data_IF_411585264177
#
_entry.id   IF_411585264177
#
_cell.length_a   1.000
_cell.length_b   1.000
_cell.length_c   1.000
_cell.angle_alpha   90.00
_cell.angle_beta   90.00
_cell.angle_gamma   90.00
#
_symmetry.space_group_name_H-M   'P 1'
#
loop_
_entity.id
_entity.type
_entity.pdbx_description
1 polymer ?
#
# COMPACT_ATOMS: atom_id res chain seq x y z
N UNK A 1 -17.34 -14.65 24.67
CA UNK A 1 -15.98 -14.92 23.83
C UNK A 1 -17.29 -15.95 22.80
N UNK A 2 -18.04 -16.97 23.20
CA UNK A 2 -18.24 -17.71 21.93
C UNK A 2 -19.36 -17.18 21.17
N UNK A 3 -19.49 -16.12 21.42
CA UNK A 3 -20.26 -15.12 20.29
C UNK A 3 -19.29 -14.99 19.62
N UNK A 4 -17.95 -14.44 20.03
CA UNK A 4 -17.05 -13.73 18.83
C UNK A 4 -16.43 -14.58 17.58
N UNK A 5 -16.52 -16.38 17.67
CA UNK A 5 -15.96 -17.15 16.92
C UNK A 5 -16.85 -17.65 16.51
N UNK A 6 -18.21 -18.19 16.74
CA UNK A 6 -19.40 -19.24 16.68
C UNK A 6 -20.17 -18.23 15.42
N UNK A 7 -19.63 -18.65 13.76
CA UNK A 7 -20.52 -17.82 13.02
C UNK A 7 -22.10 -18.06 13.19
N UNK A 8 -22.68 -17.28 12.49
CA UNK A 8 -24.21 -17.40 12.56
C UNK A 8 -24.59 -18.12 10.85
N UNK A 9 -25.39 -19.58 10.79
CA UNK A 9 -25.53 -20.24 9.87
C UNK A 9 -26.75 -19.69 9.37
N UNK A 10 -27.09 -19.36 8.22
CA UNK A 10 -28.14 -19.20 7.42
C UNK A 10 -28.86 -20.56 6.92
N UNK A 11 -30.56 -20.05 7.05
CA UNK A 11 -30.95 -21.81 6.42
C UNK A 11 -30.47 -22.57 5.40
N UNK A 12 -29.95 -21.88 4.20
CA UNK A 12 -29.73 -22.29 2.84
C UNK A 12 -28.03 -22.42 2.77
N UNK A 13 -27.38 -22.95 2.40
CA UNK A 13 -25.87 -23.38 2.07
C UNK A 13 -25.51 -22.37 1.45
N UNK A 14 -26.21 -22.16 -0.29
CA UNK A 14 -25.83 -20.90 -0.98
C UNK A 14 -25.86 -19.68 -0.51
N UNK A 15 -26.11 -19.14 0.46
CA UNK A 15 -26.48 -17.76 1.38
C UNK A 15 -25.40 -17.90 2.18
N UNK A 16 -24.66 -18.56 2.55
CA UNK A 16 -23.14 -18.56 3.43
C UNK A 16 -22.34 -18.42 2.20
N UNK A 17 -22.54 -19.11 1.11
CA UNK A 17 -21.51 -19.25 0.01
C UNK A 17 -21.47 -17.68 -1.00
N UNK A 18 -22.89 -17.11 -0.75
CA UNK A 18 -22.87 -15.60 -1.52
C UNK A 18 -21.87 -14.89 -0.72
N UNK A 19 -22.33 -14.87 0.25
CA UNK A 19 -21.80 -13.76 1.67
C UNK A 19 -19.80 -14.04 1.33
N UNK A 20 -19.75 -15.87 1.37
CA UNK A 20 -18.34 -15.12 1.49
C UNK A 20 -17.41 -15.17 0.27
N UNK A 21 -18.24 -15.23 -0.86
CA UNK A 21 -17.41 -13.85 -2.50
C UNK A 21 -17.16 -13.13 -1.92
N UNK A 22 -17.68 -11.81 -1.68
CA UNK A 22 -17.30 -10.59 -1.27
C UNK A 22 -16.00 -10.56 -0.02
N UNK A 23 -16.44 -11.49 0.83
CA UNK A 23 -15.12 -11.57 1.97
C UNK A 23 -13.96 -12.18 1.58
N UNK A 24 -13.94 -13.46 0.71
CA UNK A 24 -12.55 -13.90 0.56
C UNK A 24 -11.95 -12.59 -0.79
N UNK A 25 -13.14 -12.49 -1.76
CA UNK A 25 -12.51 -11.80 -2.53
C UNK A 25 -11.54 -10.60 -2.40
N UNK A 26 -12.82 -9.38 -1.54
CA UNK A 26 -11.97 -8.45 -0.82
C UNK A 26 -11.09 -8.49 0.18
N UNK A 27 -11.34 -9.65 1.35
CA UNK A 27 -9.82 -9.92 1.77
C UNK A 27 -9.15 -10.37 1.20
N UNK A 28 -8.99 -10.79 0.07
CA UNK A 28 -7.51 -11.24 -0.99
C UNK A 28 -7.09 -9.76 -1.60
N UNK A 29 -7.64 -8.87 -1.84
CA UNK A 29 -7.55 -8.08 -2.58
C UNK A 29 -6.86 -6.78 -1.66
N UNK A 30 -7.27 -6.94 -0.70
CA UNK A 30 -6.71 -6.31 0.70
C UNK A 30 -4.92 -6.77 1.20
N UNK A 31 -5.16 -8.14 1.02
CA UNK A 31 -4.10 -8.19 1.65
C UNK A 31 -2.95 -8.60 1.00
N UNK A 32 -3.51 -8.76 -0.79
CA UNK A 32 -2.40 -9.04 -1.81
C UNK A 32 -1.96 -7.48 -2.22
N UNK A 33 -2.87 -6.93 -2.52
CA UNK A 33 -2.60 -5.28 -2.85
C UNK A 33 -2.24 -4.37 -2.10
N UNK A 34 -3.21 -3.87 -1.45
CA UNK A 34 -3.32 -2.83 -0.11
C UNK A 34 -2.35 -2.60 0.77
N UNK A 35 -2.44 -4.39 1.80
CA UNK A 35 -1.67 -4.91 2.70
C UNK A 35 -0.15 -4.58 1.99
N UNK A 36 0.05 -5.27 0.92
CA UNK A 36 1.49 -5.94 0.57
C UNK A 36 2.33 -4.71 0.12
N UNK A 37 1.70 -3.57 -0.10
CA UNK A 37 2.59 -2.47 -0.68
C UNK A 37 2.53 -1.69 0.67
N UNK A 38 1.88 -1.90 2.04
CA UNK A 38 2.58 -1.11 2.71
C UNK A 38 3.05 -1.77 4.43
N UNK A 39 3.13 -2.93 3.68
CA UNK A 39 3.07 -3.93 5.39
C UNK A 39 3.68 -5.07 4.77
N UNK A 40 4.99 -5.53 5.23
CA UNK A 40 6.01 -6.64 4.89
C UNK A 40 5.22 -8.14 5.33
N UNK A 41 5.01 -8.45 3.96
CA UNK A 41 4.90 -9.52 3.94
C UNK A 41 5.30 -10.80 2.90
N UNK A 42 5.33 -12.01 3.22
CA UNK A 42 5.85 -12.95 1.69
C UNK A 42 6.20 -13.02 0.33
N UNK A 43 4.69 -12.21 0.18
CA UNK A 43 4.46 -11.81 -1.64
C UNK A 43 4.11 -10.03 -1.64
N UNK A 44 5.19 -9.49 -0.37
CA UNK A 44 5.31 -8.15 -0.76
C UNK A 44 6.32 -8.25 -1.66
N UNK A 45 5.82 -6.63 -2.50
CA UNK A 45 6.40 -6.48 -3.79
C UNK A 45 7.84 -6.45 -3.63
N UNK A 46 9.50 -6.99 -4.09
CA UNK A 46 10.58 -6.85 -3.72
C UNK A 46 11.34 -5.54 -3.65
N UNK A 47 10.50 -4.58 -4.60
CA UNK A 47 11.09 -2.87 -5.16
C UNK A 47 10.81 -2.31 -3.50
N UNK A 48 9.72 -2.85 -2.91
CA UNK A 48 9.43 -1.69 -1.46
C UNK A 48 10.34 -2.01 -0.33
N UNK A 49 10.91 -2.98 -0.48
CA UNK A 49 12.07 -3.15 0.21
C UNK A 49 11.43 -3.88 1.70
N UNK A 50 10.59 -3.89 2.14
CA UNK A 50 9.52 -4.02 3.15
C UNK A 50 10.57 -5.35 4.07
N UNK A 51 11.10 -5.67 5.13
CA UNK A 51 10.95 -6.48 6.42
C UNK A 51 9.98 -7.34 7.05
N UNK A 52 9.57 -8.05 7.43
CA UNK A 52 8.80 -8.98 7.39
C UNK A 52 7.91 -8.32 8.92
N UNK A 53 6.62 -8.29 9.02
CA UNK A 53 5.73 -7.21 9.62
C UNK A 53 6.41 -5.47 9.77
N UNK A 54 7.60 -4.89 9.01
CA UNK A 54 7.27 -3.60 8.81
C UNK A 54 6.55 -3.00 8.35
N UNK A 55 6.05 -1.55 8.57
CA UNK A 55 5.45 -0.69 8.07
C UNK A 55 6.04 0.02 7.21
N UNK A 56 5.94 0.33 5.74
CA UNK A 56 6.19 1.07 4.94
C UNK A 56 6.80 2.42 5.59
N UNK A 57 7.88 2.88 5.45
CA UNK A 57 8.43 4.43 6.03
C UNK A 57 7.69 5.30 5.63
N UNK A 58 7.33 5.56 4.89
CA UNK A 58 6.42 7.13 4.25
C UNK A 58 4.64 6.88 5.00
N UNK A 59 4.49 5.60 5.43
CA UNK A 59 2.86 5.48 5.52
C UNK A 59 2.59 6.32 7.02
N UNK A 60 3.62 6.32 8.55
CA UNK A 60 3.25 7.20 9.31
C UNK A 60 3.15 8.67 9.24
N UNK A 61 3.65 9.01 8.21
CA UNK A 61 3.55 10.73 7.70
C UNK A 61 2.44 10.88 7.34
N UNK A 62 2.09 10.15 6.35
CA UNK A 62 0.44 10.23 6.00
C UNK A 62 -0.33 10.40 7.30
N UNK A 63 -0.39 9.14 7.86
CA UNK A 63 -1.31 9.44 9.06
C UNK A 63 -0.65 10.34 10.02
N UNK A 64 0.36 10.84 10.35
CA UNK A 64 0.46 11.94 11.26
C UNK A 64 -0.63 13.30 10.58
N UNK A 65 -0.29 13.30 9.11
CA UNK A 65 -1.08 14.68 8.65
C UNK A 65 -2.53 14.65 8.78
N UNK A 66 -3.12 13.67 9.06
CA UNK A 66 -4.32 13.61 9.51
C UNK A 66 -4.80 14.45 10.30
N UNK A 67 -3.69 14.39 11.67
CA UNK A 67 -4.17 15.34 12.83
C UNK A 67 -4.66 14.70 13.64
N UNK A 68 -4.92 15.36 14.74
CA UNK A 68 -5.77 15.05 16.33
C UNK A 68 -5.29 13.58 16.95
N UNK A 69 -5.73 12.75 17.14
CA UNK A 69 -5.17 11.31 17.64
C UNK A 69 -4.10 10.81 16.84
N UNK A 70 -4.02 10.96 15.65
CA UNK A 70 -3.21 10.00 14.50
C UNK A 70 -2.06 10.90 14.49
N UNK A 71 -1.50 12.19 15.08
CA UNK A 71 -0.68 13.08 14.83
C UNK A 71 0.17 12.63 16.07
N UNK A 72 -0.24 11.90 17.12
CA UNK A 72 -0.10 12.02 18.54
C UNK A 72 0.86 10.75 18.76
N UNK A 73 -0.11 9.27 17.53
CA UNK A 73 0.24 8.07 17.67
C UNK A 73 0.74 7.56 16.09
N UNK A 74 0.80 7.77 15.31
CA UNK A 74 1.39 7.84 13.92
C UNK A 74 1.59 6.62 13.64
N UNK A 75 2.97 5.98 14.13
CA UNK A 75 3.75 5.03 14.13
C UNK A 75 2.89 3.76 14.53
N UNK A 76 1.64 3.88 15.95
CA UNK A 76 0.82 2.81 15.75
C UNK A 76 -0.70 2.90 15.13
N UNK A 77 -1.24 3.56 14.60
CA UNK A 77 -2.24 4.04 13.80
C UNK A 77 -1.92 3.81 11.97
N UNK A 78 -0.36 3.86 11.83
CA UNK A 78 -0.13 3.32 10.41
C UNK A 78 -0.02 1.81 10.44
N UNK A 79 0.84 1.16 12.05
CA UNK A 79 0.86 -0.01 12.09
C UNK A 79 -0.25 -0.82 12.38
N UNK A 80 -1.24 -0.52 12.52
CA UNK A 80 -2.56 -0.94 12.89
C UNK A 80 -3.24 -1.22 11.34
N UNK A 81 -3.25 0.20 10.88
CA UNK A 81 -4.20 0.54 9.36
C UNK A 81 -3.28 -0.72 8.62
N UNK A 82 -1.93 -0.77 8.50
CA UNK A 82 -1.09 -1.60 7.44
C UNK A 82 -1.51 -3.14 7.71
N UNK A 83 -1.21 -3.25 9.11
CA UNK A 83 -1.41 -4.83 9.67
C UNK A 83 -3.64 -5.19 9.24
N UNK A 84 -4.29 -4.20 9.63
CA UNK A 84 -5.41 -4.85 9.21
C UNK A 84 -5.83 -4.90 8.07
N UNK A 85 -5.22 -4.48 6.77
CA UNK A 85 -5.37 -4.00 5.28
C UNK A 85 -4.66 -5.71 5.48
N UNK A 86 -3.68 -5.79 5.54
CA UNK A 86 -2.36 -7.34 5.50
C UNK A 86 -3.46 -8.43 6.14
N UNK A 87 -2.96 -8.67 7.61
CA UNK A 87 -3.41 -9.72 7.94
C UNK A 87 -4.89 -10.12 8.44
N UNK A 88 -5.30 -8.86 8.68
CA UNK A 88 -6.82 -8.76 8.37
C UNK A 88 -7.43 -9.17 7.26
N UNK A 89 -6.93 -8.88 5.92
CA UNK A 89 -7.41 -9.12 4.47
C UNK A 89 -7.84 -11.17 4.76
N UNK A 90 -6.09 -11.19 5.21
CA UNK A 90 -5.82 -12.57 4.91
C UNK A 90 -6.83 -13.70 6.11
N UNK A 91 -6.89 -12.85 7.05
CA UNK A 91 -8.46 -13.36 8.19
C UNK A 91 -9.37 -13.63 7.90
N UNK A 92 -9.82 -12.72 6.97
CA UNK A 92 -11.52 -12.75 5.88
C UNK A 92 -11.04 -13.71 4.93
N UNK A 93 -10.16 -14.02 3.89
CA UNK A 93 -10.28 -14.90 3.26
C UNK A 93 -10.25 -16.35 4.21
N UNK A 94 -9.52 -16.47 5.18
CA UNK A 94 -9.34 -17.86 5.90
C UNK A 94 -10.68 -18.15 6.43
N UNK A 95 -11.40 -17.19 6.91
CA UNK A 95 -12.68 -16.92 7.86
C UNK A 95 -12.14 -17.33 9.30
N UNK A 96 -11.15 -17.13 9.74
CA UNK A 96 -10.14 -17.02 11.04
C UNK A 96 -10.53 -15.63 11.50
N UNK A 97 -11.10 -16.24 13.16
CA UNK A 97 -10.79 -14.56 13.56
C UNK A 97 -11.81 -13.72 12.86
N UNK A 98 -13.25 -13.79 11.92
CA UNK A 98 -13.71 -13.34 11.02
C UNK A 98 -14.44 -12.26 11.64
N UNK A 99 -14.82 -11.82 12.79
CA UNK A 99 -15.65 -11.20 13.40
C UNK A 99 -14.78 -9.92 13.68
N UNK A 100 -13.47 -9.90 14.82
CA UNK A 100 -12.11 -9.29 14.81
C UNK A 100 -11.69 -8.58 14.01
N UNK A 101 -11.34 -9.33 12.63
CA UNK A 101 -10.76 -8.91 11.67
C UNK A 101 -11.42 -7.87 10.45
N UNK A 102 -12.83 -8.20 10.28
CA UNK A 102 -13.84 -7.41 10.08
C UNK A 102 -14.06 -6.00 10.73
N UNK A 103 -14.03 -6.15 11.93
CA UNK A 103 -14.19 -5.13 12.55
C UNK A 103 -12.82 -4.02 12.44
N UNK A 104 -12.06 -4.52 12.26
CA UNK A 104 -10.64 -3.56 12.05
C UNK A 104 -10.22 -3.09 10.71
N UNK A 105 -10.58 -4.13 10.25
CA UNK A 105 -10.90 -3.71 8.28
C UNK A 105 -11.98 -2.37 8.58
N UNK A 106 -13.17 -2.37 8.54
CA UNK A 106 -14.11 -1.55 8.64
C UNK A 106 -13.96 -0.22 9.69
N UNK A 107 -12.55 -0.33 10.81
CA UNK A 107 -12.12 1.07 11.61
C UNK A 107 -11.23 1.01 10.54
N UNK A 108 -10.31 0.74 9.59
CA UNK A 108 -9.38 1.27 8.44
C UNK A 108 -9.79 1.89 7.22
N UNK A 109 -10.87 1.47 7.02
CA UNK A 109 -11.40 1.66 5.21
C UNK A 109 -12.86 3.33 5.93
N UNK A 110 -13.13 3.00 7.68
CA UNK A 110 -13.92 4.11 7.75
C UNK A 110 -12.28 5.38 7.84
N UNK A 111 -11.40 4.93 8.25
CA UNK A 111 -10.64 6.28 8.36
C UNK A 111 -10.13 6.47 7.23
N UNK A 112 -9.70 5.74 5.94
CA UNK A 112 -9.17 6.07 4.52
C UNK A 112 -10.38 7.21 3.66
N UNK A 113 -12.07 6.80 4.23
CA UNK A 113 -13.21 7.05 3.36
C UNK A 113 -12.60 8.86 4.22
N UNK A 114 -12.76 8.97 5.55
CA UNK A 114 -12.89 10.18 5.94
C UNK A 114 -11.45 10.85 6.10
N UNK A 115 -11.05 10.25 6.39
CA UNK A 115 -9.36 11.22 6.32
C UNK A 115 -8.52 11.21 5.19
N UNK A 116 -8.17 9.92 4.30
CA UNK A 116 -7.70 9.80 3.34
C UNK A 116 -7.79 10.38 1.94
N UNK A 117 -9.44 10.21 1.77
CA UNK A 117 -10.00 10.10 0.28
C UNK A 117 -11.27 11.21 0.29
N UNK A 118 -11.69 12.02 1.49
CA UNK A 118 -12.65 12.83 1.67
C UNK A 118 -13.11 14.17 0.46
N UNK A 119 -11.44 14.86 0.64
CA UNK A 119 -10.68 15.65 -0.41
C UNK A 119 -10.76 15.40 -1.85
N UNK A 120 -10.67 14.37 -2.03
CA UNK A 120 -10.60 13.93 -3.15
C UNK A 120 -11.65 13.96 -4.04
N UNK A 121 -13.02 13.53 -3.55
CA UNK A 121 -14.15 13.04 -3.73
C UNK A 121 -14.42 12.04 -4.04
N UNK A 122 -16.03 11.83 -3.98
CA UNK A 122 -16.87 10.58 -4.25
C UNK A 122 -15.85 8.80 -5.09
N UNK A 123 -15.59 9.18 -5.99
CA UNK A 123 -14.98 8.25 -7.25
C UNK A 123 -13.78 7.53 -6.33
N UNK A 124 -12.88 8.55 -5.65
CA UNK A 124 -11.85 7.76 -5.10
C UNK A 124 -12.03 7.45 -3.44
N UNK A 125 -13.10 7.79 -3.15
CA UNK A 125 -13.44 6.76 -1.70
C UNK A 125 -14.35 5.46 -2.19
N UNK A 126 -14.79 5.11 -3.11
CA UNK A 126 -15.51 4.32 -3.77
C UNK A 126 -14.54 2.79 -3.43
N UNK A 127 -13.16 2.88 -3.64
CA UNK A 127 -12.79 1.77 -3.30
C UNK A 127 -12.62 1.15 -1.25
N UNK A 128 -12.58 2.40 -1.00
CA UNK A 128 -12.51 1.96 0.81
C UNK A 128 -14.32 2.12 1.09
N UNK A 129 -15.19 2.58 0.31
CA UNK A 129 -16.12 2.14 0.63
C UNK A 129 -17.16 0.77 0.12
N UNK A 130 -16.41 -0.05 -0.86
CA UNK A 130 -16.43 -1.44 -1.15
C UNK A 130 -16.09 -2.00 -0.02
N UNK A 131 -14.73 -2.15 0.52
CA UNK A 131 -13.98 -3.07 1.30
C UNK A 131 -14.82 -2.50 2.69
N UNK A 132 -15.64 -1.65 2.99
CA UNK A 132 -16.09 -1.59 4.33
C UNK A 132 -17.33 -2.35 4.24
N UNK A 133 -18.11 -1.86 2.86
CA UNK A 133 -19.90 -2.52 2.75
C UNK A 133 -19.06 -4.17 2.75
N UNK A 134 -18.54 -5.01 1.95
CA UNK A 134 -18.07 -6.03 2.02
C UNK A 134 -17.76 -6.55 3.52
N UNK A 135 -16.95 -6.11 4.26
CA UNK A 135 -16.82 -6.37 5.53
C UNK A 135 -17.82 -6.65 6.83
N UNK A 136 -19.24 -5.69 6.18
CA UNK A 136 -20.26 -5.50 7.30
C UNK A 136 -20.85 -6.91 7.70
N UNK A 137 -21.11 -7.72 6.57
CA UNK A 137 -21.80 -8.86 6.78
C UNK A 137 -21.13 -10.05 7.63
N UNK A 138 -19.72 -9.69 7.08
CA UNK A 138 -18.42 -10.52 7.84
C UNK A 138 -17.87 -10.04 9.34
N UNK A 139 -18.37 -9.04 9.85
CA UNK A 139 -18.53 -8.80 11.42
C UNK A 139 -19.42 -8.56 11.56
N UNK A 140 -21.08 -9.33 11.06
CA UNK A 140 -22.56 -9.53 12.05
C UNK A 140 -22.33 -11.00 11.86
N UNK A 141 -22.22 -11.73 10.85
CA UNK A 141 -22.27 -13.03 10.74
C UNK A 141 -21.57 -13.72 10.81
N UNK A 142 -20.20 -13.44 10.74
CA UNK A 142 -19.22 -14.06 10.76
C UNK A 142 -18.61 -14.94 9.52
N UNK A 143 -18.33 -16.02 9.46
CA UNK A 143 -17.45 -16.57 8.13
C UNK A 143 -18.64 -17.59 7.78
N UNK A 144 -19.71 -18.00 8.01
CA UNK A 144 -21.04 -18.49 7.50
C UNK A 144 -20.38 -20.14 7.73
N UNK A 145 -21.17 -20.97 6.81
CA UNK A 145 -20.17 -22.09 6.24
C UNK A 145 -18.77 -22.34 6.21
N UNK A 146 -18.50 -21.32 5.60
CA UNK A 146 -17.42 -21.45 4.03
C UNK A 146 -16.37 -20.52 5.08
N UNK A 147 -15.57 -21.25 6.20
CA UNK A 147 -14.37 -20.71 7.17
C UNK A 147 -14.11 -21.28 8.19
N UNK A 148 -12.72 -21.28 8.16
CA UNK A 148 -12.06 -22.11 9.52
C UNK A 148 -12.88 -21.93 11.12
N UNK A 149 -13.58 -20.41 11.26
CA UNK A 149 -14.12 -20.80 12.79
C UNK A 149 -15.35 -21.28 12.77
N UNK A 150 -16.07 -21.47 11.45
CA UNK A 150 -17.34 -23.04 11.56
C UNK A 150 -17.15 -23.70 11.80
N UNK A 151 -15.45 -24.80 10.93
CA UNK A 151 -15.14 -25.95 11.69
C UNK A 151 -14.54 -26.28 12.67
N UNK A 152 -13.52 -25.01 13.08
CA UNK A 152 -13.51 -25.12 15.01
C UNK A 152 -14.66 -25.04 15.70
N UNK A 153 -16.02 -24.56 15.22
CA UNK A 153 -16.43 -24.56 16.38
C UNK A 153 -17.68 -25.90 15.72
N UNK A 154 -17.68 -26.26 14.92
CA UNK A 154 -18.56 -27.70 14.34
C UNK A 154 -17.94 -28.89 15.20
N UNK A 155 -16.53 -28.87 15.33
CA UNK A 155 -15.85 -30.44 15.44
C UNK A 155 -15.73 -30.15 17.29
N UNK A 156 -16.01 -29.81 18.25
CA UNK A 156 -16.61 -29.89 19.56
C UNK A 156 -15.10 -29.64 20.16
N UNK A 157 -13.87 -29.86 19.47
CA UNK A 157 -12.49 -30.22 20.04
C UNK A 157 -11.82 -29.15 20.02
N UNK A 158 -11.52 -28.00 19.61
CA UNK A 158 -10.50 -26.78 20.06
C UNK A 158 -11.93 -26.04 20.80
N UNK A 159 -11.92 -25.97 21.99
CA UNK A 159 -12.25 -24.41 22.50
C UNK A 159 -11.36 -23.75 22.32
N UNK A 160 -10.61 -22.66 21.48
CA UNK A 160 -9.83 -21.89 21.97
C UNK A 160 -10.08 -21.18 23.39
N UNK A 161 -8.84 -21.45 24.20
CA UNK A 161 -8.88 -20.72 25.36
C UNK A 161 -8.62 -19.62 25.34
N UNK A 162 -10.27 -18.75 26.18
CA UNK A 162 -9.95 -17.25 25.60
C UNK A 162 -8.63 -16.24 26.21
N UNK A 163 -8.04 -16.72 27.01
CA UNK A 163 -6.24 -16.47 27.25
C UNK A 163 -5.78 -17.00 26.11
N UNK A 164 -5.61 -17.83 25.45
CA UNK A 164 -4.65 -17.94 24.40
C UNK A 164 -5.36 -17.14 23.41
N UNK A 165 -6.01 -17.24 22.75
CA UNK A 165 -6.81 -16.28 21.79
C UNK A 165 -6.61 -14.35 22.12
N UNK A 166 -6.60 -14.23 22.93
CA UNK A 166 -6.46 -13.04 23.64
C UNK A 166 -4.74 -12.57 24.02
N UNK A 167 -3.86 -14.04 24.12
CA UNK A 167 -2.91 -13.85 23.48
C UNK A 167 -2.28 -13.49 22.47
N UNK A 168 -3.08 -14.34 21.01
CA UNK A 168 -2.49 -14.18 19.95
C UNK A 168 -3.07 -12.90 19.18
N UNK A 169 -4.25 -12.42 19.84
CA UNK A 169 -4.56 -10.91 19.33
C UNK A 169 -3.63 -10.18 20.08
N UNK A 170 -3.41 -10.41 21.31
CA UNK A 170 -2.08 -9.36 21.87
C UNK A 170 -0.75 -9.23 21.07
N UNK A 171 -0.28 -10.86 20.66
CA UNK A 171 0.83 -10.87 20.02
C UNK A 171 0.28 -10.29 18.83
N UNK A 172 -0.42 -10.15 17.93
CA UNK A 172 -0.25 -9.39 16.40
C UNK A 172 -0.94 -7.62 17.02
N UNK A 173 -0.83 -7.13 17.91
CA UNK A 173 -0.66 -5.69 18.54
C UNK A 173 0.48 -5.20 18.94
N UNK A 174 1.45 -5.96 18.92
CA UNK A 174 2.98 -5.27 18.97
C UNK A 174 3.04 -4.56 17.71
N UNK A 175 3.26 -3.21 18.12
CA UNK A 175 3.62 -2.67 16.94
C UNK A 175 5.12 -3.02 16.81
N UNK A 176 5.40 -3.21 15.15
CA UNK A 176 6.33 -4.04 14.47
C UNK A 176 7.07 -2.47 14.31
N UNK A 177 8.37 -2.53 13.66
CA UNK A 177 8.95 -1.71 13.22
C UNK A 177 9.09 -0.59 12.37
N UNK A 178 8.74 0.50 11.57
CA UNK A 178 8.79 1.35 10.75
C UNK A 178 9.83 1.25 10.26
N UNK A 179 10.14 0.46 8.84
CA UNK A 179 11.38 0.59 7.79
C UNK A 179 11.76 1.92 7.72
N UNK A 180 13.12 0.99 7.94
CA UNK A 180 14.26 2.64 8.10
C UNK A 180 14.33 2.85 6.39
N UNK A 181 14.52 4.20 6.10
CA UNK A 181 14.58 4.73 4.95
C UNK A 181 15.56 5.64 5.23
N UNK A 182 16.61 5.80 3.84
CA UNK A 182 17.74 6.84 3.56
C UNK A 182 17.65 7.99 2.22
N UNK A 183 18.18 8.74 2.54
CA UNK A 183 18.55 9.50 1.55
C UNK A 183 19.41 9.35 0.23
N UNK A 184 18.56 8.99 -0.95
CA UNK A 184 19.26 8.57 -2.06
C UNK A 184 19.10 9.98 -2.83
N UNK A 185 20.33 10.17 -3.46
CA UNK A 185 20.29 11.61 -4.13
C UNK A 185 20.48 10.61 -5.99
N UNK A 186 19.58 11.09 -6.51
CA UNK A 186 20.23 10.50 -8.28
C UNK A 186 20.57 11.66 -9.10
N UNK A 187 21.59 11.92 -10.16
CA UNK A 187 21.42 13.09 -10.60
C UNK A 187 21.43 12.77 -12.26
N UNK A 188 20.40 13.09 -12.87
CA UNK A 188 19.87 13.12 -13.76
C UNK A 188 21.14 13.38 -14.89
N UNK A 189 20.91 12.73 -15.56
CA UNK A 189 21.70 13.56 -17.36
C UNK A 189 21.17 13.09 -18.37
N UNK A 190 20.64 13.55 -18.95
CA UNK A 190 19.51 13.55 -20.28
C UNK A 190 20.43 14.32 -21.40
N UNK A 191 20.08 13.78 -22.54
CA UNK A 191 20.97 14.40 -23.80
C UNK A 191 19.37 14.41 -24.41
N UNK A 192 19.01 15.51 -24.97
CA UNK A 192 18.05 15.66 -25.82
C UNK A 192 18.43 16.15 -27.02
N UNK A 193 19.69 15.58 -27.56
CA UNK A 193 20.58 16.18 -28.99
C UNK A 193 19.71 15.55 -30.21
N UNK A 194 18.82 16.52 -31.01
CA UNK A 194 18.08 15.66 -32.13
C UNK A 194 16.85 16.17 -31.67
N UNK A 195 16.58 16.95 -30.67
CA UNK A 195 15.00 17.53 -30.92
C UNK A 195 14.78 18.81 -30.88
N UNK A 196 14.25 19.19 -31.78
CA UNK A 196 14.27 20.90 -32.11
C UNK A 196 13.42 21.46 -31.04
N UNK A 197 13.50 22.96 -30.75
CA UNK A 197 12.43 23.57 -30.14
C UNK A 197 12.89 23.37 -28.70
N UNK A 198 13.63 22.80 -27.86
CA UNK A 198 13.11 22.40 -26.67
C UNK A 198 13.62 23.98 -25.86
N UNK A 199 12.32 23.76 -25.37
CA UNK A 199 12.18 25.33 -24.16
C UNK A 199 12.18 24.61 -22.86
N UNK A 200 12.11 23.89 -22.59
CA UNK A 200 11.27 23.15 -21.46
C UNK A 200 11.97 21.64 -21.61
N UNK A 201 12.64 21.50 -20.54
CA UNK A 201 13.42 19.84 -20.47
C UNK A 201 13.01 19.87 -18.36
N UNK A 202 11.99 18.83 -18.51
CA UNK A 202 11.57 18.01 -17.03
C UNK A 202 12.24 16.80 -16.79
N UNK A 203 11.74 16.21 -15.30
CA UNK A 203 11.66 15.00 -15.09
C UNK A 203 10.18 14.88 -14.14
N UNK A 204 9.55 14.00 -14.17
CA UNK A 204 8.92 13.28 -13.46
C UNK A 204 8.75 12.23 -12.46
N UNK A 205 7.98 11.88 -11.38
CA UNK A 205 8.64 10.66 -10.90
C UNK A 205 7.86 10.62 -9.72
N UNK A 206 8.02 8.94 -9.56
CA UNK A 206 7.39 8.50 -7.99
C UNK A 206 7.25 9.27 -6.90
N UNK A 207 8.63 9.46 -6.55
CA UNK A 207 9.40 9.54 -5.31
C UNK A 207 9.51 11.28 -4.67
N UNK A 208 9.13 11.77 -4.17
CA UNK A 208 8.82 12.93 -3.48
C UNK A 208 10.36 13.62 -3.33
N UNK A 209 11.11 14.51 -4.41
CA UNK A 209 9.83 15.74 -4.54
C UNK A 209 9.52 15.80 -5.96
N UNK A 210 9.58 14.31 -6.66
CA UNK A 210 9.22 14.40 -7.77
C UNK A 210 7.77 13.61 -7.78
N UNK A 211 6.95 14.71 -8.99
CA UNK A 211 5.26 14.27 -9.03
C UNK A 211 4.80 13.83 -10.26
N UNK A 212 4.44 13.01 -10.80
CA UNK A 212 3.55 12.60 -11.93
C UNK A 212 2.38 14.21 -12.47
N UNK A 213 2.28 14.79 -11.50
CA UNK A 213 1.50 15.77 -12.41
C UNK A 213 2.44 17.40 -12.53
N UNK A 214 3.31 17.27 -12.40
CA UNK A 214 4.52 18.77 -12.54
C UNK A 214 5.81 18.11 -12.91
N UNK A 215 6.71 19.20 -13.49
CA UNK A 215 7.53 18.87 -14.22
C UNK A 215 8.65 18.97 -12.65
N UNK A 216 10.16 18.79 -12.38
CA UNK A 216 10.71 19.29 -11.89
C UNK A 216 12.17 19.46 -12.86
N UNK A 217 12.15 20.81 -13.25
CA UNK A 217 13.05 21.34 -14.15
C UNK A 217 14.41 21.15 -13.92
N UNK A 218 15.05 20.52 -15.42
CA UNK A 218 16.59 20.24 -15.68
C UNK A 218 17.09 21.40 -15.80
N UNK A 219 18.95 21.37 -15.18
CA UNK A 219 19.09 22.78 -15.64
C UNK A 219 20.46 22.47 -17.08
N UNK A 220 20.70 22.92 -18.19
CA UNK A 220 21.40 23.02 -19.31
C UNK A 220 22.66 22.79 -18.75
N UNK A 221 23.65 21.80 -18.66
CA UNK A 221 24.93 21.88 -18.87
C UNK A 221 25.65 22.34 -20.11
N UNK A 222 24.54 21.88 -21.64
CA UNK A 222 25.17 22.12 -22.59
C UNK A 222 23.83 23.06 -23.10
N UNK A 223 23.32 24.02 -23.96
CA UNK A 223 22.43 23.98 -24.38
C UNK A 223 22.02 23.66 -25.60
N UNK A 224 20.56 23.07 -25.58
CA UNK A 224 19.97 22.12 -26.76
C UNK A 224 20.41 20.48 -26.85
N UNK A 225 21.48 20.14 -25.72
CA UNK A 225 22.15 19.06 -26.10
C UNK A 225 21.95 18.33 -24.62
N UNK A 226 22.38 18.96 -23.72
CA UNK A 226 22.54 18.06 -22.69
C UNK A 226 22.26 18.39 -21.03
N UNK A 227 21.37 18.01 -20.59
CA UNK A 227 20.83 19.13 -19.05
C UNK A 227 20.88 17.83 -18.04
N UNK A 228 20.56 18.40 -17.04
CA UNK A 228 20.85 17.76 -15.74
C UNK A 228 19.95 18.64 -14.38
N UNK A 229 19.51 17.17 -13.65
CA UNK A 229 18.75 17.59 -12.40
C UNK A 229 19.72 16.68 -11.61
N UNK A 230 19.66 17.37 -10.23
CA UNK A 230 20.10 16.41 -9.04
C UNK A 230 18.94 16.55 -7.86
N UNK A 231 18.31 15.62 -7.89
CA UNK A 231 17.09 14.73 -6.94
C UNK A 231 18.03 14.02 -5.87
N UNK A 232 17.10 14.44 -4.47
CA UNK A 232 17.18 13.74 -3.03
C UNK A 232 15.93 13.46 -2.73
N UNK A 233 15.81 12.20 -2.39
CA UNK A 233 14.67 11.73 -2.37
C UNK A 233 15.32 10.82 -0.53
N UNK A 234 14.18 10.86 0.57
CA UNK A 234 14.19 9.69 1.58
C UNK A 234 12.90 8.88 1.07
N UNK A 235 13.81 7.81 1.16
CA UNK A 235 13.23 6.35 0.52
C UNK A 235 13.89 5.27 1.09
N UNK A 236 12.62 4.19 1.41
CA UNK A 236 13.68 2.78 2.08
C UNK A 236 13.05 2.05 0.98
N UNK A 237 12.76 2.11 -0.29
CA UNK A 237 12.31 1.27 -1.41
C UNK A 237 13.89 1.27 -2.34
N UNK A 238 14.04 -0.13 -3.00
CA UNK A 238 15.42 -0.61 -3.82
C UNK A 238 15.16 0.35 -5.46
N UNK A 239 14.25 1.14 -5.57
CA UNK A 239 14.28 1.33 -6.71
C UNK A 239 13.00 3.33 -6.90
N UNK A 240 13.13 3.55 -8.07
CA UNK A 240 12.61 4.57 -8.40
C UNK A 240 11.81 4.77 -9.97
N UNK A 241 11.01 5.09 -9.87
CA UNK A 241 10.38 5.52 -11.58
C UNK A 241 9.75 7.08 -11.66
N UNK A 242 10.88 7.03 -13.03
CA UNK A 242 10.67 8.39 -13.55
C UNK A 242 10.30 8.21 -15.07
N UNK A 243 10.46 9.38 -15.59
CA UNK A 243 9.36 9.94 -17.05
C UNK A 243 10.44 11.17 -17.26
N UNK A 244 11.06 11.33 -18.17
CA UNK A 244 11.77 13.00 -18.62
C UNK A 244 10.67 13.41 -19.90
N UNK A 245 10.41 14.72 -19.59
CA UNK A 245 9.48 15.54 -20.29
C UNK A 245 10.46 16.63 -21.24
N UNK A 246 9.93 17.16 -22.59
CA UNK A 246 10.08 18.32 -22.84
C UNK A 246 8.69 19.26 -23.61
N UNK A 247 9.03 20.18 -22.83
CA UNK A 247 7.99 21.48 -22.72
C UNK A 247 6.33 20.90 -22.51
N UNK A 248 6.85 19.82 -21.24
CA UNK A 248 5.43 19.28 -20.90
C UNK A 248 4.89 17.82 -21.51
N UNK A 249 5.61 17.35 -22.86
CA UNK A 249 5.24 15.99 -23.37
C UNK A 249 6.24 15.11 -22.74
N UNK A 250 5.44 13.75 -22.41
CA UNK A 250 6.39 12.32 -22.06
C UNK A 250 7.01 12.11 -23.20
N UNK A 251 8.56 11.64 -22.87
CA UNK A 251 9.08 10.80 -23.21
C UNK A 251 8.38 9.15 -23.14
N UNK A 252 8.92 8.42 -24.11
CA UNK A 252 8.60 7.23 -24.56
C UNK A 252 7.21 6.70 -24.53
N UNK A 253 6.08 7.64 -25.24
CA UNK A 253 4.69 7.53 -25.13
C UNK A 253 4.02 6.31 -25.23
N UNK A 254 3.23 6.08 -24.51
CA UNK A 254 2.41 4.84 -23.98
C UNK A 254 3.45 3.33 -23.90
N UNK A 255 5.09 3.38 -23.41
CA UNK A 255 5.40 2.89 -22.80
C UNK A 255 5.88 2.95 -21.29
N UNK A 256 6.05 1.84 -20.80
CA UNK A 256 6.62 1.44 -19.39
C UNK A 256 8.01 2.87 -18.95
N UNK A 257 7.16 3.64 -17.41
CA UNK A 257 8.74 4.51 -17.06
C UNK A 257 9.82 4.00 -17.18
N UNK A 258 10.91 4.55 -16.94
CA UNK A 258 12.72 4.04 -16.70
C UNK A 258 11.93 4.03 -15.19
N UNK A 259 13.00 2.84 -14.94
CA UNK A 259 13.21 2.52 -13.34
C UNK A 259 14.91 2.23 -13.03
N UNK A 260 15.04 2.80 -11.85
CA UNK A 260 16.53 3.27 -11.35
C UNK A 260 16.56 2.84 -10.63
N UNK A 261 17.64 1.27 -10.31
CA UNK A 261 17.67 0.33 -8.70
C UNK A 261 18.70 1.33 -8.08
N UNK A 262 18.30 1.75 -6.79
CA UNK A 262 19.32 2.67 -5.83
C UNK A 262 20.43 1.73 -5.41
N UNK A 263 22.18 1.77 -6.04
CA UNK A 263 22.82 0.57 -5.30
C UNK A 263 23.34 1.41 -4.37
N UNK A 264 24.23 0.54 -3.63
CA UNK A 264 24.64 0.72 -2.23
C UNK A 264 25.02 1.80 -1.40
N UNK A 265 25.65 2.89 -2.19
CA UNK A 265 25.88 4.14 -2.56
C UNK A 265 24.65 5.19 -2.51
N UNK A 266 24.78 6.52 -1.61
CA UNK A 266 23.92 7.11 -1.57
C UNK A 266 23.75 8.15 -2.60
N UNK A 267 24.55 8.07 -3.60
CA UNK A 267 24.44 8.55 -4.84
C UNK A 267 24.71 8.19 -5.95
N UNK A 268 23.56 8.22 -6.74
CA UNK A 268 23.56 7.49 -8.06
C UNK A 268 23.81 8.71 -9.61
N UNK A 269 24.26 8.30 -10.63
CA UNK A 269 24.67 9.20 -11.65
C UNK A 269 23.59 8.45 -12.81
N UNK A 270 22.43 8.78 -13.69
CA UNK A 270 21.73 8.20 -14.01
C UNK A 270 21.58 8.98 -15.98
N UNK A 271 22.20 8.64 -16.70
CA UNK A 271 22.32 8.82 -17.97
C UNK A 271 21.23 8.46 -18.87
N UNK A 272 20.09 9.17 -19.77
CA UNK A 272 19.72 8.91 -20.65
C UNK A 272 19.56 9.58 -21.79
N UNK A 273 19.10 9.42 -22.74
CA UNK A 273 18.80 9.90 -23.89
C UNK A 273 17.04 10.13 -23.97
N UNK A 274 16.33 10.88 -24.13
CA UNK A 274 15.05 11.68 -24.41
C UNK A 274 14.57 10.49 -25.72
N UNK A 275 13.25 9.56 -25.50
CA UNK A 275 12.84 9.06 -26.35
C UNK A 275 13.35 7.28 -26.50
N UNK A 276 14.42 7.56 -26.05
CA UNK A 276 15.67 5.78 -26.20
C UNK A 276 15.80 4.65 -25.20
N UNK A 277 15.31 3.77 -25.14
CA UNK A 277 15.62 2.97 -23.86
C UNK A 277 17.18 2.69 -24.31
N UNK A 278 17.69 2.78 -23.56
CA UNK A 278 18.85 2.28 -23.01
C UNK A 278 18.54 1.21 -22.70
N UNK A 279 19.16 0.06 -22.89
CA UNK A 279 19.02 -1.21 -22.57
C UNK A 279 19.97 -1.36 -21.23
#
# INVERSE_FOLDING_TARGET
>A
MRHLFRPLVLPNWWQDALLALPRIVCGYLLASNFGAAKFGLPWSPPDNNLGLFEVAFWFPQDVAAYGGIFAMFPNFFAWMGAFSEAIGGMLLVLGLLTRPAAFLVSCTMLVAMFMQQFQEGLWNMLPAMGFLWAALPALVLGSGRFGLDYLLTKSGGLRPRPGLVALALAALLLPGCVQQAHDKTVVYLLDVSGHPDVQQVGVRGRDKPLSWDYDLQLTPIKKDSLYRAVVTTHTGYKVTEVKFTINGDYELKGKENRRIEFGSADTAVYRARFDVMVP
#
